data_IF_577293084824
#
_entry.id   IF_577293084824
#
_cell.length_a   1.000
_cell.length_b   1.000
_cell.length_c   1.000
_cell.angle_alpha   90.00
_cell.angle_beta   90.00
_cell.angle_gamma   90.00
#
_symmetry.space_group_name_H-M   'P 1'
#
loop_
_entity.id
_entity.type
_entity.pdbx_description
1 polymer ?
#
# COMPACT_ATOMS: atom_id res chain seq x y z
N UNK A 1 -4.21 -20.50 -20.75
CA UNK A 1 -3.76 -19.27 -19.60
C UNK A 1 -3.56 -18.12 -20.87
N UNK A 2 -4.03 -16.46 -20.58
CA UNK A 2 -3.84 -15.54 -21.28
C UNK A 2 -3.47 -14.77 -20.97
N UNK A 3 -2.45 -14.40 -20.54
CA UNK A 3 -1.53 -13.29 -20.76
C UNK A 3 -1.78 -12.07 -20.59
N UNK A 4 -3.00 -11.54 -21.55
CA UNK A 4 -3.04 -10.38 -22.21
C UNK A 4 -3.83 -9.71 -21.14
N UNK A 5 -4.03 -8.42 -20.74
CA UNK A 5 -4.72 -7.74 -20.09
C UNK A 5 -6.20 -7.84 -20.56
N UNK A 6 -7.48 -7.70 -20.60
CA UNK A 6 -8.68 -7.09 -21.10
C UNK A 6 -8.37 -5.69 -21.61
N UNK A 7 -9.68 -5.55 -22.41
CA UNK A 7 -10.15 -4.17 -23.06
C UNK A 7 -10.24 -3.40 -21.89
N UNK A 8 -11.00 -3.81 -20.61
CA UNK A 8 -10.94 -3.13 -19.56
C UNK A 8 -9.81 -2.41 -18.51
N UNK A 9 -9.65 -3.57 -18.52
CA UNK A 9 -7.50 -3.50 -17.89
C UNK A 9 -6.30 -2.59 -18.75
N UNK A 10 -6.87 -2.43 -20.17
CA UNK A 10 -5.92 -2.12 -20.50
C UNK A 10 -6.61 -0.45 -20.86
N UNK A 11 -7.75 -0.22 -20.59
CA UNK A 11 -8.25 1.02 -20.64
C UNK A 11 -8.09 1.66 -19.11
N UNK A 12 -8.29 1.17 -17.91
CA UNK A 12 -7.52 1.36 -16.65
C UNK A 12 -6.27 1.72 -16.96
N UNK A 13 -5.38 0.78 -17.28
CA UNK A 13 -3.72 1.36 -17.52
C UNK A 13 -3.34 2.69 -17.89
N UNK A 14 -4.41 2.63 -19.26
CA UNK A 14 -4.23 4.49 -20.18
C UNK A 14 -4.85 5.51 -19.03
N UNK A 15 -5.83 5.24 -18.58
CA UNK A 15 -6.41 6.31 -17.65
C UNK A 15 -5.65 6.70 -16.74
N UNK A 16 -4.79 5.84 -15.74
CA UNK A 16 -3.76 5.98 -15.30
C UNK A 16 -2.31 6.52 -15.31
N UNK A 17 -2.11 6.29 -16.46
CA UNK A 17 -0.93 6.35 -17.06
C UNK A 17 -0.88 8.03 -17.19
N UNK A 18 -2.08 8.33 -17.95
CA UNK A 18 -2.32 9.71 -18.28
C UNK A 18 -2.59 10.37 -17.16
N UNK A 19 -3.10 10.20 -15.78
CA UNK A 19 -3.66 10.90 -15.06
C UNK A 19 -2.01 11.05 -14.33
N UNK A 20 -1.29 10.29 -13.89
CA UNK A 20 0.18 10.09 -13.15
C UNK A 20 1.03 10.75 -14.17
N UNK A 21 1.23 10.91 -15.26
CA UNK A 21 2.01 12.00 -16.66
C UNK A 21 1.26 13.61 -16.42
N UNK A 22 0.26 13.57 -16.12
CA UNK A 22 -0.12 15.11 -15.90
C UNK A 22 -0.43 15.40 -14.64
N UNK A 23 -0.97 14.88 -13.99
CA UNK A 23 -1.40 15.46 -12.54
C UNK A 23 -0.21 14.71 -10.85
N UNK A 24 0.22 13.46 -11.42
CA UNK A 24 1.22 13.02 -10.11
C UNK A 24 2.58 14.14 -10.16
N UNK A 25 2.99 13.28 -11.60
CA UNK A 25 5.00 13.82 -12.20
C UNK A 25 4.84 14.92 -11.75
N UNK A 26 4.01 15.96 -11.96
CA UNK A 26 4.61 17.54 -12.29
C UNK A 26 4.48 18.02 -10.64
N UNK A 27 3.92 17.24 -9.80
CA UNK A 27 3.86 17.53 -8.03
C UNK A 27 4.99 17.06 -7.47
N UNK A 28 5.33 15.59 -7.76
CA UNK A 28 5.91 14.40 -7.33
C UNK A 28 7.58 14.89 -6.58
N UNK A 29 8.00 16.01 -7.27
CA UNK A 29 9.66 16.60 -5.96
C UNK A 29 9.08 17.18 -5.20
N UNK A 30 8.18 18.52 -5.70
CA UNK A 30 7.72 19.02 -4.62
C UNK A 30 7.45 18.42 -3.40
N UNK A 31 6.26 17.36 -3.54
CA UNK A 31 5.74 16.60 -2.78
C UNK A 31 6.73 16.09 -1.56
N UNK A 32 7.69 15.93 -2.12
CA UNK A 32 9.07 14.63 -1.26
C UNK A 32 9.69 15.94 -0.89
N UNK A 33 9.69 17.06 -1.29
CA UNK A 33 10.64 18.17 -0.28
C UNK A 33 9.64 18.82 0.34
N UNK A 34 8.63 19.09 0.65
CA UNK A 34 7.61 19.75 1.68
C UNK A 34 7.13 18.31 2.43
N UNK A 35 7.14 17.32 2.24
CA UNK A 35 6.22 16.32 2.95
C UNK A 35 5.04 16.44 3.34
N UNK A 36 4.23 16.94 1.78
CA UNK A 36 2.97 17.61 2.34
C UNK A 36 1.97 16.45 1.69
N UNK A 37 1.17 16.33 1.83
CA UNK A 37 0.33 15.37 1.24
C UNK A 37 -0.57 15.81 0.12
N UNK A 38 -0.47 14.73 -0.96
CA UNK A 38 -1.35 15.35 -2.50
C UNK A 38 -2.62 15.38 -2.25
N UNK A 39 -2.95 16.35 -1.75
CA UNK A 39 -4.55 16.58 -1.33
C UNK A 39 -5.34 16.65 -2.70
N UNK A 40 -4.72 17.77 -3.46
CA UNK A 40 -5.60 18.18 -4.84
C UNK A 40 -5.70 16.18 -5.43
N UNK A 41 -4.62 15.77 -5.76
CA UNK A 41 -4.32 14.51 -6.88
C UNK A 41 -5.13 13.71 -6.01
N UNK A 42 -5.38 13.30 -4.60
CA UNK A 42 -6.41 12.39 -3.87
C UNK A 42 -7.73 12.26 -4.32
N UNK A 43 -8.29 14.17 -3.76
CA UNK A 43 -9.61 14.68 -4.44
C UNK A 43 -9.88 14.32 -5.71
N UNK A 44 -8.93 14.61 -7.08
CA UNK A 44 -9.15 13.82 -8.30
C UNK A 44 -9.08 12.40 -8.38
N UNK A 45 -8.65 11.55 -7.52
CA UNK A 45 -8.80 9.49 -7.42
C UNK A 45 -9.82 9.50 -6.92
N UNK A 46 -10.27 10.12 -5.96
CA UNK A 46 -12.21 10.13 -5.37
C UNK A 46 -12.84 10.41 -6.54
N UNK A 47 -12.76 11.23 -7.68
CA UNK A 47 -13.70 11.50 -9.12
C UNK A 47 -13.62 10.78 -9.61
N UNK A 48 -12.79 10.18 -9.72
CA UNK A 48 -12.35 9.08 -10.97
C UNK A 48 -12.87 7.52 -10.44
N UNK A 49 -13.08 8.01 -9.05
CA UNK A 49 -13.35 6.59 -8.80
C UNK A 49 -12.32 5.24 -7.95
N UNK A 50 -10.68 5.27 -8.41
CA UNK A 50 -10.17 4.90 -8.19
C UNK A 50 -9.66 4.91 -6.44
N UNK A 51 -10.26 5.39 -5.43
CA UNK A 51 -10.09 6.01 -3.90
C UNK A 51 -11.83 4.90 -4.17
N UNK A 52 -11.62 3.78 -3.86
CA UNK A 52 -13.04 2.85 -3.70
C UNK A 52 -12.66 2.04 -5.28
N UNK A 53 -11.99 1.76 -5.59
CA UNK A 53 -11.87 0.84 -7.36
C UNK A 53 -12.13 -0.29 -6.83
N UNK A 54 -12.49 -1.14 -5.19
CA UNK A 54 -13.22 -2.56 -5.25
C UNK A 54 -14.30 -2.41 -4.51
N UNK A 55 -14.57 -1.55 -3.68
CA UNK A 55 -15.64 -1.11 -3.35
C UNK A 55 -17.06 -1.79 -4.28
N UNK A 56 -18.24 -2.08 -3.82
CA UNK A 56 -19.20 -2.63 -4.83
C UNK A 56 -20.34 -1.32 -4.98
N UNK A 57 -20.40 -1.20 -6.46
CA UNK A 57 -21.31 -0.27 -6.98
C UNK A 57 -22.37 0.34 -6.12
N UNK A 58 -23.42 -0.33 -5.58
CA UNK A 58 -23.92 -0.33 -4.71
C UNK A 58 -23.70 0.76 -3.16
N UNK A 59 -22.20 0.13 -3.33
CA UNK A 59 -21.89 1.68 -1.69
C UNK A 59 -21.10 2.66 -2.78
N UNK A 60 -21.23 2.54 -4.02
CA UNK A 60 -20.83 4.44 -4.57
C UNK A 60 -19.32 3.66 -4.64
N UNK A 61 -18.76 2.77 -4.70
CA UNK A 61 -17.15 2.50 -5.69
C UNK A 61 -17.65 2.39 -6.91
N UNK A 62 -16.64 2.00 -7.42
CA UNK A 62 -15.96 1.79 -8.84
C UNK A 62 -16.37 -0.04 -9.17
N UNK A 63 -16.54 -0.81 -8.04
CA UNK A 63 -16.84 -2.42 -8.63
C UNK A 63 -15.71 -2.80 -9.26
N UNK A 64 -14.69 -2.77 -9.38
CA UNK A 64 -13.75 -3.30 -10.44
C UNK A 64 -12.78 -4.56 -9.70
N UNK A 65 -12.09 -5.24 -10.56
CA UNK A 65 -12.09 -6.46 -9.77
C UNK A 65 -10.41 -5.89 -9.36
N UNK A 66 -9.49 -7.11 -8.43
CA UNK A 66 -8.24 -6.31 -7.65
C UNK A 66 -6.69 -6.15 -8.46
N UNK A 67 -6.70 -6.70 -9.37
CA UNK A 67 -6.40 -6.59 -10.45
C UNK A 67 -6.25 -5.11 -11.47
N UNK A 68 -7.53 -4.91 -11.55
CA UNK A 68 -7.62 -3.41 -12.02
C UNK A 68 -7.11 -2.15 -10.59
N UNK A 69 -7.18 -2.64 -9.55
CA UNK A 69 -6.38 -1.67 -8.29
C UNK A 69 -4.97 -1.70 -8.32
N UNK A 70 -4.42 -3.03 -8.46
CA UNK A 70 -3.07 -3.26 -8.97
C UNK A 70 -2.52 -2.74 -9.60
N UNK A 71 -3.03 -2.68 -10.65
CA UNK A 71 -2.68 -1.67 -12.54
C UNK A 71 -2.85 0.00 -11.70
N UNK A 72 -3.80 0.49 -11.40
CA UNK A 72 -3.59 1.68 -10.26
C UNK A 72 -2.65 2.04 -9.77
N UNK A 73 -1.99 1.07 -8.64
CA UNK A 73 -0.79 1.68 -7.46
C UNK A 73 0.18 1.31 -8.77
N UNK A 74 0.43 0.49 -9.84
CA UNK A 74 1.92 0.17 -10.13
C UNK A 74 1.85 1.68 -11.03
N UNK A 75 0.71 2.27 -11.67
CA UNK A 75 0.96 3.68 -12.71
C UNK A 75 1.52 4.37 -11.62
N UNK A 76 0.73 4.78 -10.62
CA UNK A 76 0.46 6.17 -9.80
C UNK A 76 1.90 6.07 -9.29
N UNK A 77 2.83 4.44 -9.07
CA UNK A 77 4.02 4.78 -8.44
C UNK A 77 5.26 4.82 -9.38
N UNK A 78 4.82 4.57 -10.38
CA UNK A 78 6.23 5.17 -11.26
C UNK A 78 6.68 6.77 -11.29
N UNK A 79 5.91 7.50 -11.28
CA UNK A 79 5.95 9.07 -10.58
C UNK A 79 6.11 9.33 -8.82
N UNK A 80 5.18 8.99 -8.44
CA UNK A 80 4.99 8.95 -6.63
C UNK A 80 4.34 7.96 -6.08
N UNK A 81 5.52 7.12 -5.45
CA UNK A 81 4.94 5.78 -4.72
C UNK A 81 4.19 6.56 -3.02
N UNK A 82 4.41 7.54 -3.21
CA UNK A 82 3.69 8.53 -1.72
C UNK A 82 2.17 8.38 -2.06
N UNK A 83 1.80 8.73 -3.02
CA UNK A 83 0.51 8.49 -3.85
C UNK A 83 0.56 7.31 -4.14
N UNK A 84 0.83 6.13 -4.59
CA UNK A 84 0.32 4.59 -4.67
C UNK A 84 0.36 4.24 -3.56
N UNK A 85 1.00 4.56 -2.32
CA UNK A 85 1.03 4.39 -0.93
C UNK A 85 -0.79 4.77 -0.28
N UNK A 86 -0.91 5.80 -0.64
CA UNK A 86 -2.36 6.40 0.07
C UNK A 86 -3.52 5.41 -0.66
N UNK A 87 -3.33 5.31 -1.46
CA UNK A 87 -4.64 4.76 -2.39
C UNK A 87 -4.40 3.37 -2.12
N UNK A 88 -3.14 2.41 -2.12
CA UNK A 88 -2.90 1.29 -1.55
C UNK A 88 -3.66 0.53 -0.52
N UNK A 89 -3.16 1.78 0.52
CA UNK A 89 -3.54 1.31 2.23
C UNK A 89 -5.05 2.03 2.28
N UNK A 90 -5.70 2.60 1.49
CA UNK A 90 -7.44 2.95 1.63
C UNK A 90 -7.98 2.38 0.91
N UNK A 91 -7.73 1.33 -0.36
CA UNK A 91 -8.39 0.32 -0.42
C UNK A 91 -8.07 -0.79 -0.21
N UNK A 92 -7.09 -0.87 -0.07
CA UNK A 92 -6.26 -2.34 0.12
C UNK A 92 -6.83 -2.79 2.07
N UNK A 93 -6.30 -1.85 2.80
CA UNK A 93 -6.34 -2.54 4.10
C UNK A 93 -7.39 -1.51 4.92
N UNK A 94 -8.57 -0.41 4.28
CA UNK A 94 -9.26 -0.32 4.96
C UNK A 94 -10.98 -0.34 4.54
N UNK A 95 -10.94 -0.50 3.21
CA UNK A 95 -12.38 -0.56 2.43
C UNK A 95 -12.09 -2.05 2.42
N UNK A 96 -11.29 -2.82 2.19
CA UNK A 96 -11.23 -4.52 1.95
C UNK A 96 -11.58 -5.51 3.06
N UNK A 97 -10.92 -5.25 4.53
CA UNK A 97 -11.82 -5.36 5.42
C UNK A 97 -12.81 -5.09 6.06
N UNK A 98 -13.56 -3.90 5.38
CA UNK A 98 -15.08 -3.57 5.83
C UNK A 98 -16.13 -4.36 4.48
N UNK A 99 -15.29 -4.44 3.24
CA UNK A 99 -16.21 -4.88 2.68
C UNK A 99 -16.46 -6.83 2.71
N UNK A 100 -14.99 -7.47 2.94
CA UNK A 100 -15.49 -8.57 3.24
C UNK A 100 -15.74 -9.17 5.24
N UNK A 101 -15.72 -8.71 5.67
CA UNK A 101 -16.36 -8.89 7.01
C UNK A 101 -17.25 -7.72 8.04
N UNK A 102 -17.64 -6.84 6.98
CA UNK A 102 -18.56 -5.94 7.96
C UNK A 102 -19.78 -6.01 7.51
N UNK A 103 -20.53 -6.18 8.70
CA UNK A 103 -22.01 -6.48 8.61
C UNK A 103 -22.55 -5.23 7.74
N UNK A 104 -24.49 -5.85 6.80
CA UNK A 104 -24.66 -4.51 6.05
C UNK A 104 -24.82 -3.31 6.42
N UNK A 105 -25.25 -3.11 7.81
CA UNK A 105 -25.16 -2.12 7.92
C UNK A 105 -23.74 -0.94 8.48
N UNK A 106 -22.66 -1.69 8.47
CA UNK A 106 -21.37 -1.27 8.38
C UNK A 106 -21.03 -1.29 7.22
N UNK A 107 -21.32 -1.55 6.31
CA UNK A 107 -21.08 -1.30 4.72
C UNK A 107 -21.42 -0.21 4.41
N UNK A 108 -22.62 -0.21 4.68
CA UNK A 108 -23.87 0.84 4.15
C UNK A 108 -23.47 2.39 4.57
N UNK A 109 -23.10 2.15 6.48
CA UNK A 109 -22.63 3.19 6.65
C UNK A 109 -20.98 3.45 6.25
N UNK A 110 -20.13 3.10 6.22
CA UNK A 110 -18.71 3.03 6.45
C UNK A 110 -18.07 3.32 4.56
N UNK A 111 -19.00 2.57 3.65
CA UNK A 111 -18.54 2.63 1.95
C UNK A 111 -18.60 3.80 1.66
N UNK A 112 -19.59 4.39 1.66
CA UNK A 112 -19.83 5.20 0.90
C UNK A 112 -19.17 6.72 1.32
N UNK A 113 -18.80 6.62 2.66
CA UNK A 113 -17.84 7.59 2.89
C UNK A 113 -16.33 7.58 2.57
N UNK A 114 -15.68 6.42 2.81
CA UNK A 114 -14.86 5.81 2.07
C UNK A 114 -14.28 5.99 0.30
N UNK A 115 -15.68 5.94 -0.27
CA UNK A 115 -15.79 6.49 -1.82
C UNK A 115 -16.48 7.77 -2.00
N UNK A 116 -17.54 8.31 -2.28
CA UNK A 116 -18.41 9.26 -2.68
C UNK A 116 -18.25 10.24 -1.65
N UNK A 117 -17.97 10.15 -0.56
CA UNK A 117 -17.55 10.71 1.09
C UNK A 117 -16.27 11.67 1.09
N UNK A 118 -15.75 11.12 0.20
CA UNK A 118 -14.04 11.53 0.35
C UNK A 118 -13.39 11.70 1.48
N UNK A 119 -13.79 10.49 1.91
CA UNK A 119 -12.97 10.39 3.55
C UNK A 119 -12.42 9.34 3.04
N UNK A 120 -10.90 9.52 4.07
CA UNK A 120 -9.91 8.74 3.66
C UNK A 120 -9.56 7.49 4.95
N UNK A 121 -8.94 6.35 4.52
CA UNK A 121 -9.17 5.08 5.50
C UNK A 121 -8.04 4.82 5.82
N UNK A 122 -8.03 4.22 6.97
CA UNK A 122 -6.58 3.91 7.58
C UNK A 122 -6.68 2.62 8.67
N UNK A 123 -5.31 1.88 8.64
CA UNK A 123 -5.38 0.41 9.01
C UNK A 123 -4.12 0.32 10.32
N UNK A 124 -4.92 0.48 11.59
CA UNK A 124 -4.17 0.22 12.99
C UNK A 124 -3.59 -1.16 13.33
N UNK A 125 -2.40 -1.82 13.22
CA UNK A 125 -2.26 -2.93 13.34
C UNK A 125 -1.18 -2.89 14.68
N UNK A 126 0.04 -2.27 13.84
CA UNK A 126 1.51 -2.18 14.41
C UNK A 126 1.72 -1.57 15.67
N UNK A 127 2.43 -1.65 16.54
CA UNK A 127 2.95 -1.38 17.83
C UNK A 127 4.29 -0.93 18.34
N UNK A 128 4.87 -0.33 18.98
CA UNK A 128 5.96 -0.16 19.44
C UNK A 128 7.10 -1.70 19.86
N UNK A 129 6.28 -2.67 20.26
CA UNK A 129 6.95 -3.91 20.45
C UNK A 129 6.41 -4.88 19.21
N UNK A 130 5.22 -4.77 18.86
CA UNK A 130 4.19 -5.45 18.07
C UNK A 130 4.43 -5.08 16.75
N UNK A 131 5.78 -5.65 15.49
CA UNK A 131 5.68 -5.42 14.21
C UNK A 131 5.38 -7.01 13.72
N UNK A 132 6.77 -7.24 13.35
CA UNK A 132 6.58 -8.57 12.67
C UNK A 132 6.30 -9.65 13.52
N UNK A 133 6.01 -9.92 14.74
CA UNK A 133 5.70 -10.23 16.08
C UNK A 133 4.04 -9.39 16.22
N UNK A 134 3.10 -9.46 15.26
CA UNK A 134 1.55 -8.50 15.48
C UNK A 134 0.93 -8.98 16.28
N UNK A 135 1.48 -10.53 16.96
CA UNK A 135 0.43 -11.45 18.05
C UNK A 135 0.59 -10.72 19.30
N UNK A 136 1.91 -9.87 19.29
CA UNK A 136 1.89 -9.28 20.86
C UNK A 136 1.38 -7.75 21.03
N UNK A 137 0.37 -7.83 20.17
CA UNK A 137 0.01 -5.87 20.34
C UNK A 137 -0.58 -5.86 21.75
N UNK A 138 -0.54 -4.98 22.25
CA UNK A 138 -1.11 -4.72 24.08
C UNK A 138 -1.91 -3.62 24.04
N UNK A 139 -2.30 -2.84 22.45
CA UNK A 139 -3.86 -2.36 22.77
C UNK A 139 -5.11 -3.05 23.11
N UNK A 140 -5.62 -2.27 24.08
CA UNK A 140 -6.76 -3.36 24.88
C UNK A 140 -8.31 -2.41 24.35
N UNK A 141 -9.04 -3.48 24.14
CA UNK A 141 -10.36 -3.40 23.74
C UNK A 141 -11.46 -3.60 25.23
N UNK A 142 -11.86 -3.18 26.43
CA UNK A 142 -13.00 -3.84 26.85
C UNK A 142 -14.44 -3.53 26.66
N UNK A 143 -15.38 -4.17 26.97
CA UNK A 143 -16.66 -3.98 26.50
C UNK A 143 -17.08 -3.25 28.60
N UNK A 144 -18.09 -2.01 28.10
CA UNK A 144 -18.45 -1.46 28.81
C UNK A 144 -20.03 -1.14 28.97
N UNK A 145 -20.92 -1.90 28.98
CA UNK A 145 -22.76 -1.80 28.11
C UNK A 145 -22.62 -1.96 26.80
N UNK A 146 -22.90 -0.96 26.08
CA UNK A 146 -22.82 -0.89 24.65
C UNK A 146 -22.14 -0.55 23.99
N UNK A 147 -20.87 -0.16 24.57
CA UNK A 147 -19.29 0.39 23.88
C UNK A 147 -18.60 -0.39 24.63
N UNK A 148 -17.45 -0.21 23.69
CA UNK A 148 -15.72 -0.66 23.84
C UNK A 148 -14.90 0.10 24.12
N UNK A 149 -14.04 -0.02 25.46
CA UNK A 149 -13.71 1.33 25.76
C UNK A 149 -12.00 0.72 25.70
N UNK A 150 -11.08 1.57 24.09
CA UNK A 150 -10.07 1.29 23.64
C UNK A 150 -8.95 2.18 24.33
N UNK A 151 -7.80 1.53 24.91
CA UNK A 151 -6.66 2.45 25.39
C UNK A 151 -5.09 1.40 24.76
N UNK A 152 -4.50 2.36 24.47
CA UNK A 152 -3.20 2.37 23.99
C UNK A 152 -2.60 2.84 22.11
N UNK A 153 -1.86 2.86 22.03
CA UNK A 153 -1.02 3.55 20.61
C UNK A 153 -0.78 2.69 19.93
N UNK A 154 -0.69 3.04 18.23
CA UNK A 154 -0.57 2.42 17.16
C UNK A 154 0.84 3.23 16.31
N UNK A 155 1.61 2.66 16.14
CA UNK A 155 2.59 3.38 15.27
C UNK A 155 2.74 2.76 13.63
N UNK A 156 3.55 3.90 13.18
CA UNK A 156 3.71 3.91 11.85
C UNK A 156 2.25 3.47 10.72
N UNK A 157 0.98 4.58 11.39
CA UNK A 157 0.13 4.24 10.47
C UNK A 157 -0.09 5.09 9.29
N UNK A 158 0.13 4.69 8.07
CA UNK A 158 -0.27 5.52 6.83
C UNK A 158 -1.55 6.03 6.88
N UNK A 159 -1.68 6.81 6.41
CA UNK A 159 -2.97 7.66 5.90
C UNK A 159 -3.26 8.30 7.83
N UNK A 160 -2.45 8.19 8.55
CA UNK A 160 -2.73 8.47 10.35
C UNK A 160 -3.12 9.96 10.37
N UNK A 161 -2.44 10.50 10.01
CA UNK A 161 -3.11 12.27 10.30
C UNK A 161 -4.42 12.73 9.27
N UNK A 162 -4.27 12.55 8.29
CA UNK A 162 -5.79 12.66 7.52
C UNK A 162 -6.76 11.74 7.24
N UNK A 163 -6.69 10.34 7.78
CA UNK A 163 -7.83 9.54 7.48
C UNK A 163 -8.84 9.81 8.65
N UNK A 164 -10.06 9.71 7.99
CA UNK A 164 -11.38 9.68 9.25
C UNK A 164 -11.48 8.29 9.47
N UNK A 165 -11.42 7.64 8.86
CA UNK A 165 -12.11 5.92 9.13
C UNK A 165 -10.63 4.81 9.81
N UNK A 166 -10.87 4.68 10.33
CA UNK A 166 -9.29 3.54 10.89
C UNK A 166 -9.94 2.18 11.13
N UNK A 167 -9.52 0.82 10.59
CA UNK A 167 -9.33 -0.62 11.06
C UNK A 167 -8.42 -0.58 12.10
N UNK A 168 -9.23 -1.16 13.48
CA UNK A 168 -8.23 -1.05 14.82
C UNK A 168 -8.29 -2.31 14.87
N UNK A 169 -7.10 -3.33 15.70
CA UNK A 169 -7.00 -4.19 16.18
C UNK A 169 -6.12 -3.85 17.17
N UNK A 170 -7.58 -4.47 18.38
CA UNK A 170 -7.03 -4.10 20.00
C UNK A 170 -7.16 -5.78 20.95
N UNK A 171 -6.66 -5.61 21.82
CA UNK A 171 -7.10 -7.64 22.38
C UNK A 171 -8.15 -6.94 23.50
N UNK A 172 -9.03 -7.97 23.23
CA UNK A 172 -10.11 -8.46 23.99
C UNK A 172 -9.88 -9.07 25.45
N UNK A 173 -9.76 -10.15 24.79
CA UNK A 173 -9.32 -11.12 26.06
C UNK A 173 -7.81 -11.17 25.87
N UNK A 174 -6.89 -11.26 27.00
CA UNK A 174 -5.79 -11.60 27.04
C UNK A 174 -5.13 -12.53 26.87
N UNK A 175 -6.20 -13.77 28.08
CA UNK A 175 -6.13 -15.04 27.88
C UNK A 175 -5.89 -16.15 26.88
N UNK A 176 -6.04 -15.43 25.35
CA UNK A 176 -7.09 -16.39 24.28
C UNK A 176 -5.81 -15.73 23.53
N UNK A 177 -4.76 -15.19 23.50
CA UNK A 177 -3.31 -15.07 22.83
C UNK A 177 -4.15 -14.58 21.65
N UNK A 178 -3.98 -15.08 19.77
CA UNK A 178 -4.05 -14.28 19.34
C UNK A 178 -5.79 -14.08 18.86
N UNK A 179 -6.18 -15.45 19.38
CA UNK A 179 -7.56 -15.15 19.80
C UNK A 179 -8.38 -14.14 20.50
N UNK A 180 -7.61 -13.94 20.91
CA UNK A 180 -8.15 -12.55 22.18
C UNK A 180 -8.10 -11.43 21.15
N UNK A 181 -7.67 -11.39 19.62
CA UNK A 181 -7.39 -9.90 19.16
C UNK A 181 -8.72 -9.95 18.56
N UNK A 182 -9.41 -8.32 18.55
CA UNK A 182 -10.76 -8.54 17.79
C UNK A 182 -10.34 -7.13 17.03
N UNK A 183 -11.15 -6.80 15.29
CA UNK A 183 -11.16 -5.83 14.75
C UNK A 183 -11.99 -4.75 14.91
N UNK A 184 -11.84 -3.20 15.25
CA UNK A 184 -12.84 -2.59 15.19
C UNK A 184 -12.83 -1.19 13.86
N UNK A 185 -14.06 -0.75 13.48
CA UNK A 185 -13.85 0.20 12.54
C UNK A 185 -14.33 1.35 13.58
N UNK A 186 -12.89 2.38 13.46
CA UNK A 186 -12.74 3.84 14.63
C UNK A 186 -12.60 4.89 13.48
N UNK A 187 -13.61 5.84 14.14
CA UNK A 187 -13.56 7.67 13.53
C UNK A 187 -12.80 7.97 14.38
N UNK A 188 -12.20 9.31 13.46
CA UNK A 188 -11.12 9.78 14.13
C UNK A 188 -12.02 11.30 15.14
N UNK A 189 -13.19 11.18 15.09
CA UNK A 189 -13.98 11.70 15.76
C UNK A 189 -14.43 11.26 16.86
N UNK A 190 -14.30 10.32 17.05
CA UNK A 190 -14.70 9.16 18.94
C UNK A 190 -13.94 9.95 19.76
N UNK A 191 -14.39 10.26 20.70
CA UNK A 191 -13.73 10.40 22.20
C UNK A 191 -12.78 9.65 22.56
N UNK A 192 -11.85 9.99 22.70
CA UNK A 192 -10.15 8.97 22.96
C UNK A 192 -10.02 9.05 22.26
N UNK A 193 -9.91 9.45 21.21
CA UNK A 193 -9.17 9.26 19.35
C UNK A 193 -8.04 10.42 19.73
N UNK A 194 -6.95 10.90 19.35
CA UNK A 194 -5.88 11.00 18.94
C UNK A 194 -4.73 10.66 17.81
N UNK A 195 -4.20 11.80 17.26
CA UNK A 195 -3.00 11.53 16.81
C UNK A 195 -1.93 11.87 17.04
N UNK A 196 -1.09 11.17 17.51
CA UNK A 196 0.61 11.24 18.24
C UNK A 196 1.52 11.73 17.01
N UNK A 197 2.77 11.67 17.23
CA UNK A 197 3.81 11.46 16.91
C UNK A 197 3.83 11.47 15.27
N UNK A 198 3.67 12.36 14.26
CA UNK A 198 4.31 12.62 12.73
C UNK A 198 5.49 11.65 12.82
N UNK A 199 5.68 11.11 12.12
CA UNK A 199 7.09 10.30 11.60
C UNK A 199 7.79 10.88 10.47
N UNK A 200 8.97 11.53 11.22
CA UNK A 200 9.85 11.81 9.80
C UNK A 200 10.67 9.99 9.25
N UNK A 201 10.65 10.15 7.45
CA UNK A 201 11.26 8.84 7.13
C UNK A 201 11.82 9.23 6.45
N UNK A 202 12.73 8.33 5.58
CA UNK A 202 13.82 7.97 4.56
C UNK A 202 13.35 8.52 3.21
N UNK A 203 11.61 8.19 3.16
CA UNK A 203 10.82 7.59 1.64
C UNK A 203 9.56 8.04 2.02
N UNK A 204 8.90 8.23 1.22
CA UNK A 204 7.49 8.10 0.99
C UNK A 204 6.80 9.12 1.69
N UNK A 205 7.79 10.52 1.28
CA UNK A 205 7.31 11.92 2.45
C UNK A 205 5.92 11.88 1.81
N UNK A 206 5.34 12.36 0.85
CA UNK A 206 3.99 12.62 0.95
C UNK A 206 2.98 11.78 1.35
N UNK A 207 3.09 10.59 1.98
CA UNK A 207 2.53 9.55 2.36
C UNK A 207 2.40 10.02 3.80
N UNK A 208 1.64 10.69 4.49
CA UNK A 208 0.44 10.34 5.92
C UNK A 208 1.33 9.75 6.86
N UNK A 209 1.85 9.25 7.83
CA UNK A 209 2.11 8.56 8.72
C UNK A 209 2.60 8.90 9.74
N UNK A 210 1.80 8.52 11.15
CA UNK A 210 1.66 9.30 12.90
C UNK A 210 1.26 7.63 13.14
N UNK A 211 1.84 8.28 14.88
CA UNK A 211 0.96 7.77 15.77
C UNK A 211 -0.39 7.82 15.93
N UNK A 212 -1.54 6.75 16.41
CA UNK A 212 -2.53 6.73 16.73
C UNK A 212 -2.82 6.47 18.37
N UNK A 213 -3.25 7.03 19.18
CA UNK A 213 -3.36 7.24 20.11
C UNK A 213 -4.86 6.76 21.06
N UNK A 214 -5.13 5.80 21.73
CA UNK A 214 -6.52 5.71 22.33
C UNK A 214 -6.25 5.92 23.87
N UNK A 215 -7.20 6.75 24.58
CA UNK A 215 -7.30 7.14 25.53
C UNK A 215 -8.38 7.03 25.77
N UNK A 216 -8.97 6.14 26.47
CA UNK A 216 -10.42 6.13 27.10
C UNK A 216 -11.56 5.71 25.93
N UNK A 217 -10.59 5.61 24.53
CA UNK A 217 -11.55 5.62 23.42
C UNK A 217 -13.26 4.92 23.08
N UNK A 218 -14.09 5.82 23.24
CA UNK A 218 -14.94 4.79 22.98
C UNK A 218 -15.47 4.69 21.46
N UNK A 219 -15.38 3.15 21.77
CA UNK A 219 -16.36 2.76 19.87
C UNK A 219 -17.51 2.09 20.72
N UNK A 220 -18.73 2.52 19.50
CA UNK A 220 -20.07 1.88 19.63
C UNK A 220 -19.91 -0.07 19.45
N UNK A 221 -20.50 -0.29 19.97
CA UNK A 221 -20.50 -2.01 19.66
C UNK A 221 -20.82 -2.43 18.53
N UNK A 222 -21.57 -2.04 18.06
CA UNK A 222 -21.84 -2.26 16.54
C UNK A 222 -20.91 -2.16 15.60
N UNK A 223 -19.47 -1.07 16.03
CA UNK A 223 -18.78 -1.02 15.46
C UNK A 223 -17.62 -2.05 15.51
N UNK A 224 -17.94 -3.14 16.17
CA UNK A 224 -16.91 -4.71 16.33
C UNK A 224 -17.34 -5.33 14.84
N UNK A 225 -16.30 -5.44 14.25
CA UNK A 225 -15.73 -5.74 12.62
C UNK A 225 -15.26 -7.20 12.49
N UNK A 226 -16.57 -7.76 12.14
CA UNK A 226 -16.61 -9.01 12.62
C UNK A 226 -17.09 -10.19 13.78
N UNK A 227 -16.53 -10.99 14.32
CA UNK A 227 -16.50 -11.58 15.25
C UNK A 227 -15.67 -10.95 16.57
N UNK A 228 -15.92 -10.99 17.99
CA UNK A 228 -14.80 -11.15 18.48
C UNK A 228 -14.11 -12.12 18.98
N UNK A 229 -12.83 -11.98 18.80
CA UNK A 229 -11.66 -12.68 19.03
C UNK A 229 -11.22 -13.49 17.55
N UNK A 230 -11.60 -12.54 16.53
CA UNK A 230 -11.58 -13.39 14.98
C UNK A 230 -10.22 -11.98 14.62
N UNK A 231 -9.98 -10.83 14.99
CA UNK A 231 -9.45 -9.59 14.52
C UNK A 231 -8.50 -10.10 13.71
N UNK A 232 -7.34 -10.77 14.26
CA UNK A 232 -6.08 -11.12 14.43
C UNK A 232 -5.93 -12.14 12.75
N UNK A 233 -7.27 -13.08 12.85
CA UNK A 233 -7.60 -13.65 11.37
C UNK A 233 -7.86 -12.56 10.22
N UNK A 234 -8.79 -11.50 10.47
CA UNK A 234 -9.00 -10.01 9.61
C UNK A 234 -7.83 -9.58 9.18
N UNK A 235 -6.98 -9.65 10.64
CA UNK A 235 -5.26 -8.78 10.14
C UNK A 235 -4.65 -9.72 9.08
N UNK A 236 -4.53 -11.05 9.13
CA UNK A 236 -3.94 -11.78 8.08
C UNK A 236 -4.35 -11.88 7.06
N UNK A 237 -5.15 -11.95 6.86
CA UNK A 237 -6.13 -12.21 5.57
C UNK A 237 -6.25 -10.70 4.78
N UNK A 238 -6.31 -9.58 5.44
CA UNK A 238 -5.81 -8.49 4.97
C UNK A 238 -4.96 -7.73 4.52
N UNK A 239 -3.64 -8.45 5.13
CA UNK A 239 -2.04 -8.33 4.60
C UNK A 239 -1.72 -9.00 3.44
N UNK A 240 -2.90 -10.01 3.25
CA UNK A 240 -2.42 -10.92 2.49
C UNK A 240 -2.93 -9.92 0.79
N UNK A 241 -3.94 -9.51 0.87
CA UNK A 241 -4.53 -8.57 0.30
C UNK A 241 -3.60 -7.11 -0.21
N UNK A 242 -3.26 -6.49 0.58
CA UNK A 242 -2.43 -5.51 0.89
C UNK A 242 -1.00 -5.88 0.37
N UNK A 243 -0.49 -6.93 0.39
CA UNK A 243 0.96 -7.36 0.02
C UNK A 243 0.90 -7.48 -2.18
N UNK A 244 -0.48 -7.57 -2.49
CA UNK A 244 -0.66 -7.49 -3.81
C UNK A 244 -0.32 -6.15 -4.19
N UNK A 245 -0.75 -4.99 -3.25
CA UNK A 245 -0.56 -3.34 -3.34
C UNK A 245 0.68 -3.43 -3.29
N UNK A 246 1.25 -3.88 -2.32
CA UNK A 246 3.14 -3.31 -2.14
C UNK A 246 3.83 -4.10 -3.44
N UNK A 247 3.44 -5.05 -3.65
CA UNK A 247 4.10 -5.60 -5.14
C UNK A 247 3.29 -4.79 -6.65
N UNK A 248 2.81 -4.05 -6.20
CA UNK A 248 2.41 -3.25 -7.23
C UNK A 248 3.34 -2.06 -7.46
N UNK A 249 3.25 -1.70 -6.11
CA UNK A 249 3.97 -0.41 -5.49
C UNK A 249 5.56 -0.60 -5.80
N UNK A 250 6.23 -1.94 -5.39
CA UNK A 250 7.68 -2.03 -5.80
C UNK A 250 7.61 -1.67 -7.18
N UNK A 251 6.84 -2.65 -8.01
CA UNK A 251 6.80 -2.54 -9.71
C UNK A 251 7.14 -1.48 -10.18
N UNK A 252 6.09 -0.89 -10.15
CA UNK A 252 6.32 0.77 -10.52
C UNK A 252 7.06 1.95 -10.13
N UNK A 253 7.76 1.72 -9.32
CA UNK A 253 8.79 2.45 -8.77
C UNK A 253 9.86 1.59 -9.54
N UNK A 254 10.15 0.50 -9.62
CA UNK A 254 11.42 -0.16 -10.17
C UNK A 254 10.69 0.61 -12.16
N UNK A 255 9.83 0.16 -12.11
CA UNK A 255 9.51 0.93 -14.03
C UNK A 255 9.73 2.17 -14.07
N UNK A 256 9.43 2.92 -13.42
CA UNK A 256 10.07 4.62 -13.42
C UNK A 256 11.05 4.96 -13.27
N UNK A 257 11.57 4.19 -12.16
CA UNK A 257 13.13 4.34 -12.67
C UNK A 257 14.01 4.02 -13.52
N UNK A 258 13.71 2.93 -14.06
CA UNK A 258 14.28 2.26 -15.17
C UNK A 258 13.61 3.33 -16.70
N UNK A 259 12.38 3.70 -16.79
CA UNK A 259 12.28 4.75 -18.08
C UNK A 259 13.12 5.61 -17.70
N UNK A 260 13.19 6.79 -16.65
CA UNK A 260 14.18 7.42 -16.43
C UNK A 260 15.30 7.38 -16.79
N UNK A 261 15.77 6.33 -16.23
CA UNK A 261 17.60 6.25 -16.68
C UNK A 261 17.54 5.96 -18.12
N UNK A 262 16.22 5.58 -18.42
CA UNK A 262 16.61 4.87 -20.08
C UNK A 262 16.60 6.22 -21.03
N UNK A 263 15.51 7.06 -20.43
CA UNK A 263 15.76 8.52 -20.91
C UNK A 263 16.65 8.87 -21.09
N UNK A 264 17.65 9.59 -20.08
CA UNK A 264 18.91 9.73 -19.47
C UNK A 264 19.80 9.30 -20.24
N UNK A 265 20.08 7.62 -20.59
CA UNK A 265 21.19 7.36 -20.83
C UNK A 265 21.06 7.18 -22.70
N UNK A 266 19.96 7.44 -23.06
CA UNK A 266 20.36 7.82 -24.73
C UNK A 266 20.05 9.29 -24.69
N UNK A 267 20.29 10.42 -24.13
CA UNK A 267 20.64 11.37 -24.26
C UNK A 267 22.28 11.39 -23.90
N UNK A 268 22.39 11.42 -23.30
CA UNK A 268 24.00 11.83 -22.59
C UNK A 268 24.75 10.78 -23.07
N UNK A 269 25.94 11.95 -23.77
CA UNK A 269 27.35 10.88 -24.44
C UNK A 269 28.55 11.42 -23.98
N UNK A 270 29.12 10.08 -23.44
CA UNK A 270 30.69 10.24 -22.84
C UNK A 270 31.26 8.61 -23.79
N UNK A 271 32.83 9.13 -23.97
CA UNK A 271 33.39 8.63 -24.95
C UNK A 271 32.71 8.73 -26.44
N UNK A 272 32.69 9.70 -26.73
CA UNK A 272 32.36 9.75 -28.14
C UNK A 272 30.52 8.89 -28.56
N UNK A 273 29.96 8.43 -27.79
CA UNK A 273 28.88 7.90 -27.40
C UNK A 273 27.70 7.75 -26.55
N UNK A 274 26.88 7.86 -26.82
CA UNK A 274 25.19 7.46 -26.00
C UNK A 274 25.52 6.99 -24.93
N UNK A 275 25.29 6.97 -23.08
CA UNK A 275 25.64 5.94 -22.56
C UNK A 275 25.15 4.39 -22.22
N UNK A 276 24.10 5.23 -23.18
CA UNK A 276 23.02 4.02 -23.55
C UNK A 276 23.52 2.67 -24.73
N UNK A 277 24.60 2.98 -25.42
CA UNK A 277 25.61 2.19 -26.15
C UNK A 277 26.59 1.50 -26.25
N UNK A 278 26.94 1.24 -24.81
CA UNK A 278 27.97 0.50 -23.75
C UNK A 278 27.23 -0.43 -23.54
N UNK A 279 27.99 -1.43 -23.90
CA UNK A 279 27.30 -3.20 -23.65
C UNK A 279 27.08 -3.47 -22.08
N UNK A 280 27.74 -2.99 -21.37
CA UNK A 280 27.29 -3.16 -20.03
C UNK A 280 25.52 -2.56 -19.26
N UNK A 281 25.24 -1.49 -19.84
CA UNK A 281 24.58 -0.26 -19.63
C UNK A 281 23.10 -1.24 -20.55
N UNK A 282 23.25 -2.05 -21.47
CA UNK A 282 22.26 -2.79 -22.30
C UNK A 282 21.61 -4.05 -21.87
N UNK A 283 22.94 -4.51 -20.96
CA UNK A 283 22.54 -5.94 -20.38
C UNK A 283 21.93 -5.42 -19.02
N UNK A 284 22.40 -4.40 -18.15
CA UNK A 284 21.36 -3.86 -17.23
C UNK A 284 20.28 -3.34 -17.41
N UNK A 285 19.82 -2.56 -18.51
CA UNK A 285 18.25 -2.59 -18.90
C UNK A 285 17.82 -4.21 -19.22
N UNK A 286 18.23 -4.85 -19.74
CA UNK A 286 17.34 -6.13 -20.64
C UNK A 286 17.33 -7.18 -18.85
N UNK A 287 18.38 -7.03 -17.98
CA UNK A 287 18.04 -7.43 -16.69
C UNK A 287 17.00 -6.81 -16.11
N UNK A 288 17.03 -5.76 -15.99
CA UNK A 288 16.05 -4.45 -15.00
C UNK A 288 14.37 -5.03 -16.10
N UNK A 289 14.50 -5.39 -17.18
CA UNK A 289 12.92 -5.42 -17.95
C UNK A 289 12.70 -7.18 -17.95
N UNK A 290 13.58 -7.70 -17.62
CA UNK A 290 13.38 -9.56 -17.12
C UNK A 290 12.50 -9.40 -15.89
N UNK A 291 13.18 -8.85 -15.09
CA UNK A 291 12.60 -8.68 -13.61
C UNK A 291 11.19 -7.82 -13.49
N UNK A 292 11.22 -6.73 -14.13
CA UNK A 292 9.81 -5.87 -14.28
C UNK A 292 8.63 -6.78 -14.72
N UNK A 293 8.82 -7.71 -15.76
CA UNK A 293 7.82 -8.88 -16.18
C UNK A 293 7.63 -9.97 -15.65
N UNK A 294 8.78 -10.47 -14.50
CA UNK A 294 8.29 -11.55 -13.91
C UNK A 294 7.79 -11.03 -12.75
N UNK A 295 8.16 -10.25 -12.00
CA UNK A 295 7.53 -9.23 -11.22
C UNK A 295 5.76 -8.84 -11.24
N UNK A 296 5.36 -8.35 -12.54
CA UNK A 296 4.11 -7.84 -13.05
C UNK A 296 3.25 -9.50 -13.59
N UNK A 297 3.77 -10.45 -13.78
CA UNK A 297 3.26 -11.73 -14.04
C UNK A 297 3.10 -12.25 -12.46
N UNK A 298 3.78 -12.47 -11.29
CA UNK A 298 3.54 -12.67 -9.84
C UNK A 298 2.43 -12.33 -9.17
N UNK A 299 2.22 -10.81 -9.57
CA UNK A 299 1.69 -9.43 -8.96
C UNK A 299 0.36 -9.76 -9.54
N UNK A 300 -0.25 -9.85 -10.81
CA UNK A 300 -1.23 -10.07 -11.62
C UNK A 300 -1.56 -11.76 -11.51
N UNK A 301 -1.08 -12.58 -11.61
CA UNK A 301 -1.28 -13.83 -10.83
C UNK A 301 -2.15 -13.36 -9.63
N UNK A 302 -1.41 -13.38 -8.49
CA UNK A 302 -2.29 -13.38 -7.13
C UNK A 302 -3.47 -12.34 -7.31
N UNK A 303 -3.38 -11.19 -7.92
CA UNK A 303 -4.81 -10.11 -8.19
C UNK A 303 -5.59 -11.32 -9.04
N UNK A 304 -5.35 -11.87 -9.82
CA UNK A 304 -6.52 -12.54 -10.52
C UNK A 304 -7.01 -13.50 -9.64
N UNK A 305 -6.27 -14.12 -8.84
CA UNK A 305 -6.69 -15.27 -7.41
C UNK A 305 -7.95 -14.72 -6.44
N UNK A 306 -7.19 -13.69 -5.93
CA UNK A 306 -8.24 -13.05 -5.00
C UNK A 306 -8.86 -12.59 -5.66
N UNK A 307 -9.24 -12.05 -6.79
CA UNK A 307 -10.70 -11.47 -7.86
C UNK A 307 -11.64 -13.10 -7.85
N UNK A 308 -10.90 -13.97 -7.97
CA UNK A 308 -11.54 -15.12 -8.35
C UNK A 308 -12.05 -15.96 -7.34
N UNK A 309 -12.07 -15.30 -5.61
CA UNK A 309 -12.04 -16.12 -4.61
C UNK A 309 -11.30 -17.25 -4.17
N UNK A 310 -10.03 -17.42 -4.80
CA UNK A 310 -9.12 -18.64 -4.40
C UNK A 310 -8.25 -18.11 -3.61
N UNK A 311 -7.59 -18.99 -3.03
CA UNK A 311 -6.65 -19.01 -2.19
C UNK A 311 -5.19 -18.25 -2.75
N UNK A 312 -4.76 -17.31 -2.42
CA UNK A 312 -3.71 -16.25 -2.88
C UNK A 312 -2.39 -15.58 -2.41
N UNK A 313 -2.71 -16.20 -0.63
CA UNK A 313 -1.95 -16.20 0.72
C UNK A 313 0.08 -16.61 -0.48
N UNK A 314 0.34 -17.48 -0.67
CA UNK A 314 1.64 -17.93 -1.21
C UNK A 314 2.05 -16.89 -2.28
N UNK A 315 1.37 -16.46 -3.28
CA UNK A 315 1.60 -15.95 -4.84
C UNK A 315 1.64 -14.63 -4.32
N UNK A 316 0.71 -13.85 -2.98
CA UNK A 316 0.85 -12.71 -2.97
C UNK A 316 2.54 -12.12 -2.35
N UNK A 317 2.79 -13.22 -1.20
CA UNK A 317 3.51 -13.08 -0.43
C UNK A 317 4.78 -13.16 -1.35
N UNK A 318 4.93 -13.95 -2.48
CA UNK A 318 6.09 -14.59 -3.73
C UNK A 318 6.33 -13.03 -4.64
N UNK A 319 5.09 -12.57 -4.53
CA UNK A 319 4.89 -10.98 -5.26
C UNK A 319 5.77 -10.17 -4.59
N UNK A 320 5.35 -10.03 -3.45
CA UNK A 320 5.79 -8.80 -3.14
C UNK A 320 7.25 -8.81 -2.76
N UNK A 321 8.29 -10.15 -2.09
CA UNK A 321 9.43 -10.55 -2.03
C UNK A 321 10.12 -9.80 -3.24
N UNK A 322 9.95 -10.75 -4.10
CA UNK A 322 9.83 -10.58 -5.67
C UNK A 322 10.28 -8.96 -5.87
N UNK A 323 9.18 -8.28 -5.98
CA UNK A 323 8.72 -6.72 -6.44
C UNK A 323 9.70 -5.65 -5.62
N UNK A 324 10.00 -6.18 -4.37
CA UNK A 324 10.51 -5.51 -2.94
C UNK A 324 11.82 -4.98 -3.40
N UNK A 325 12.21 -6.73 -3.58
CA UNK A 325 14.20 -6.80 -3.95
C UNK A 325 14.45 -6.31 -5.26
N UNK A 326 13.63 -6.60 -6.19
CA UNK A 326 13.77 -5.92 -7.59
C UNK A 326 13.78 -4.12 -7.54
N UNK A 327 12.65 -3.84 -6.87
CA UNK A 327 12.53 -2.33 -6.57
C UNK A 327 14.24 -1.36 -6.62
N UNK A 328 14.71 -2.20 -5.29
CA UNK A 328 15.86 -1.66 -4.77
C UNK A 328 16.90 -1.53 -5.72
N UNK A 329 17.07 -3.27 -6.55
CA UNK A 329 17.78 -3.51 -7.46
C UNK A 329 17.88 -2.43 -8.25
N UNK A 330 17.16 -1.87 -9.07
CA UNK A 330 16.28 -1.44 -9.85
C UNK A 330 16.91 -0.17 -9.83
N UNK A 331 16.65 0.39 -8.80
CA UNK A 331 16.52 1.91 -8.71
C UNK A 331 17.87 2.14 -7.89
N UNK A 332 18.62 1.55 -7.23
CA UNK A 332 20.10 1.55 -6.99
C UNK A 332 20.72 1.42 -8.54
N UNK A 333 20.87 0.41 -9.51
CA UNK A 333 21.41 0.39 -10.60
C UNK A 333 21.04 1.31 -11.99
N UNK A 334 19.42 2.04 -11.96
CA UNK A 334 19.84 3.69 -12.55
C UNK A 334 19.52 4.66 -11.99
N UNK A 335 20.18 4.65 -10.12
CA UNK A 335 20.54 5.98 -10.28
C UNK A 335 22.27 5.72 -10.30
N UNK A 336 22.87 4.63 -10.24
CA UNK A 336 24.42 4.67 -10.74
C UNK A 336 24.21 5.09 -12.15
N UNK A 337 23.20 4.96 -12.97
CA UNK A 337 23.57 5.24 -14.19
C UNK A 337 23.55 6.71 -14.76
N UNK A 338 22.85 7.82 -13.89
CA UNK A 338 23.04 9.44 -13.69
C UNK A 338 24.12 9.52 -13.14
N UNK A 339 25.51 8.50 -12.56
CA UNK A 339 26.75 8.95 -12.34
C UNK A 339 26.41 9.74 -11.19
N UNK A 340 27.06 11.13 -11.03
CA UNK A 340 26.92 12.28 -9.86
C UNK A 340 25.85 12.99 -10.08
N UNK A 341 25.01 13.03 -11.00
CA UNK A 341 23.89 13.64 -10.92
C UNK A 341 23.24 12.46 -10.34
N UNK A 342 22.73 11.41 -10.55
CA UNK A 342 21.70 10.65 -9.83
C UNK A 342 21.99 10.37 -8.66
N UNK A 343 23.43 11.64 -7.54
CA UNK A 343 23.26 11.40 -6.02
C UNK A 343 22.66 13.06 -5.87
N UNK A 344 22.15 13.67 -6.60
CA UNK A 344 21.98 14.65 -6.83
C UNK A 344 20.28 14.90 -6.63
N UNK A 345 18.99 16.15 -6.12
CA UNK A 345 17.62 16.10 -6.45
C UNK A 345 17.72 16.53 -7.06
N UNK A 346 18.35 16.90 -8.24
CA UNK A 346 17.83 17.44 -9.95
C UNK A 346 16.74 16.43 -10.66
N UNK A 347 16.94 15.42 -10.23
CA UNK A 347 16.44 13.67 -10.78
C UNK A 347 15.66 13.16 -9.69
N UNK A 348 15.02 12.54 -10.33
CA UNK A 348 14.36 11.58 -9.33
C UNK A 348 14.95 10.93 -8.72
N UNK A 349 15.68 10.19 -9.25
CA UNK A 349 16.46 8.67 -8.99
C UNK A 349 16.32 8.04 -7.45
N UNK A 350 16.93 9.23 -6.81
CA UNK A 350 17.45 9.37 -5.21
C UNK A 350 16.01 9.10 -4.44
N UNK A 351 14.98 9.99 -4.61
CA UNK A 351 13.90 9.22 -4.15
C UNK A 351 12.99 8.55 -4.32
N UNK A 352 13.33 7.70 -5.90
CA UNK A 352 12.58 6.53 -5.96
C UNK A 352 13.64 5.56 -4.94
N UNK A 353 14.65 5.48 -5.09
CA UNK A 353 15.59 4.77 -4.31
C UNK A 353 15.49 4.98 -3.14
N UNK A 354 15.15 6.02 -2.07
CA UNK A 354 15.03 6.10 -0.91
C UNK A 354 13.00 5.59 -0.91
N UNK A 355 12.04 5.62 -1.31
CA UNK A 355 10.57 5.30 -1.73
C UNK A 355 10.89 3.51 -1.41
N UNK A 356 11.48 3.00 -2.47
CA UNK A 356 11.98 1.55 -2.91
C UNK A 356 12.29 0.88 -1.72
N UNK A 357 13.14 1.35 -0.52
CA UNK A 357 13.59 1.28 0.96
C UNK A 357 12.40 -0.20 1.35
N UNK A 358 11.29 1.14 1.43
CA UNK A 358 10.25 0.81 2.48
C UNK A 358 9.54 -0.54 2.18
N UNK A 359 9.50 -0.79 0.67
CA UNK A 359 9.03 -2.10 0.57
C UNK A 359 9.10 -3.29 0.42
N UNK A 360 10.75 -3.46 1.09
CA UNK A 360 11.12 -4.55 2.00
C UNK A 360 10.80 -4.50 3.28
N UNK A 361 9.81 -3.57 4.18
CA UNK A 361 10.16 -3.74 5.12
C UNK A 361 8.51 -3.41 5.32
N UNK A 362 7.59 -3.20 5.14
CA UNK A 362 6.13 -2.66 5.28
C UNK A 362 5.28 -4.09 5.19
N UNK A 363 4.04 -3.84 5.81
CA UNK A 363 2.90 -5.27 4.89
C UNK A 363 3.87 -6.49 5.11
N UNK A 364 4.67 -6.85 5.89
CA UNK A 364 5.85 -8.03 6.43
C UNK A 364 7.04 -7.94 5.78
N UNK A 365 7.96 -8.04 6.45
CA UNK A 365 9.43 -7.65 6.05
C UNK A 365 9.97 -8.83 4.97
N UNK A 366 10.61 -8.72 4.23
CA UNK A 366 11.25 -9.88 3.25
C UNK A 366 11.59 -10.95 3.58
N UNK A 367 12.15 -10.65 4.81
CA UNK A 367 11.96 -12.69 6.05
C UNK A 367 10.33 -12.78 6.34
N UNK A 368 9.26 -11.92 6.44
CA UNK A 368 8.08 -12.47 6.98
C UNK A 368 7.53 -12.98 5.48
N UNK A 369 7.64 -12.19 4.29
CA UNK A 369 7.02 -13.30 3.49
C UNK A 369 7.96 -14.31 3.12
N UNK A 370 9.01 -14.54 3.30
CA UNK A 370 9.50 -16.03 3.09
C UNK A 370 9.15 -16.80 4.18
N UNK A 371 8.93 -16.60 5.18
CA UNK A 371 8.02 -17.48 6.48
C UNK A 371 6.82 -17.77 5.50
N UNK A 372 6.35 -17.00 5.54
CA UNK A 372 5.00 -16.99 4.77
C UNK A 372 4.68 -18.47 3.61
N UNK A 373 6.01 -18.03 2.38
CA UNK A 373 5.81 -18.66 1.54
C UNK A 373 6.23 -20.34 1.97
N UNK A 374 7.44 -20.33 3.13
CA UNK A 374 8.06 -21.84 3.17
C UNK A 374 7.47 -22.64 3.97
N UNK A 375 5.92 -22.22 4.88
CA UNK A 375 5.06 -22.47 5.86
C UNK A 375 3.85 -23.05 4.38
N UNK A 376 3.79 -22.20 3.39
CA UNK A 376 2.92 -22.49 2.15
C UNK A 376 3.30 -23.92 1.33
N UNK A 377 4.56 -23.88 1.10
CA UNK A 377 4.87 -25.45 0.64
C UNK A 377 5.62 -26.78 1.27
N UNK A 378 5.24 -26.15 2.69
CA UNK A 378 5.13 -27.24 3.47
C UNK A 378 6.61 -27.83 4.71
N UNK A 379 7.12 -26.25 4.88
CA UNK A 379 8.44 -26.17 5.91
C UNK A 379 7.88 -25.41 6.72
#
# INVERSE_FOLDING_TARGET
MDFNLSREHQLVRKMMAEFTENEVKPIAAETDKTSQYPRENIEKLFNLGVMGMCVPKEYGGAGADPLASAICIEELSMQCASTGDIVATHNGLCCDPIITHGTEAQKAKYLPMLTKGHKVGAFCLTESDAGSDAAKGQTEAKLDGDHYVLNGSKIFITNGYVADVFVVFAMTDKSKGTRGISAFIVESSFPGFSVGKHEEKMGLHGSPTAEIVFTDCIVPKENLLGQEGKGFKIAMQTLDGGRIGIAAQALGIAEGAMEEAMAYTKGRVQFGKPISKFQNTQFTFADMAMRSEAGRLLTYQAAVLKGEGKRFTKEAAMAKLFCSEHAMLTTTKALQMFGGYGYTKDYPLERMMRDAKITEIYEGTSEIQRVVISGNIGL
#
